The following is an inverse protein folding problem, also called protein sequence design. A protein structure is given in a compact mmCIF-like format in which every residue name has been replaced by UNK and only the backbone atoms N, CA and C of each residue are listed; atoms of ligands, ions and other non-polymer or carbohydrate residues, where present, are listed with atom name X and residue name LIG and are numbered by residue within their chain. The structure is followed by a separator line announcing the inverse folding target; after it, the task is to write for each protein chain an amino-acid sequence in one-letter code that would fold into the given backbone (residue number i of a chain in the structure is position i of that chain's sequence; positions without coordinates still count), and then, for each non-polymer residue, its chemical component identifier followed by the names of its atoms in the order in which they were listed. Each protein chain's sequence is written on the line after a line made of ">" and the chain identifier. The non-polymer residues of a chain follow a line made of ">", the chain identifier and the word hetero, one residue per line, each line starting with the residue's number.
data_IF_373926423184
#
_entry.id   IF_373926423184
#
_cell.length_a   1.000
_cell.length_b   1.000
_cell.length_c   1.000
_cell.angle_alpha   90.00
_cell.angle_beta   90.00
_cell.angle_gamma   90.00
#
_symmetry.space_group_name_H-M   'P 1'
#
loop_
_entity.id
_entity.type
_entity.pdbx_description
1 polymer ?
#
# COMPACT_ATOMS: atom_id res chain seq x y z
N UNK A 1 -4.19 -11.26 -8.70
CA UNK A 1 -3.21 -12.01 -8.23
C UNK A 1 -2.05 -11.96 -9.19
N UNK A 2 -0.93 -12.01 -8.47
CA UNK A 2 0.51 -11.17 -8.68
C UNK A 2 0.75 -12.72 -10.03
N UNK A 3 1.84 -12.62 -10.87
CA UNK A 3 2.47 -13.95 -11.48
C UNK A 3 3.19 -14.75 -9.77
N UNK A 4 3.49 -15.83 -10.75
CA UNK A 4 3.78 -16.79 -10.24
C UNK A 4 3.63 -17.24 -8.74
N UNK A 5 2.48 -16.73 -8.51
CA UNK A 5 1.51 -17.34 -7.18
C UNK A 5 1.59 -16.37 -6.00
N UNK A 6 2.33 -15.16 -6.38
CA UNK A 6 2.28 -13.99 -5.55
C UNK A 6 0.67 -13.48 -5.25
N UNK A 7 0.78 -13.17 -4.18
CA UNK A 7 -0.55 -11.99 -3.61
C UNK A 7 -0.05 -11.39 -2.60
N UNK A 8 -0.93 -9.98 -2.82
CA UNK A 8 -0.65 -8.91 -1.84
C UNK A 8 -2.22 -8.72 -1.11
N UNK A 9 -1.89 -8.50 0.27
CA UNK A 9 -3.10 -7.73 0.68
C UNK A 9 -2.80 -6.67 1.34
N UNK A 10 -4.03 -5.65 1.17
CA UNK A 10 -4.29 -4.34 1.86
C UNK A 10 -5.55 -4.23 2.69
N UNK A 11 -5.14 -4.30 3.94
CA UNK A 11 -6.65 -4.27 4.96
C UNK A 11 -6.35 -2.81 5.97
N UNK A 12 -7.96 -2.77 6.39
CA UNK A 12 -7.77 -1.45 7.46
C UNK A 12 -7.93 -0.32 6.34
N UNK A 13 -8.51 -0.49 5.69
CA UNK A 13 -8.84 1.03 4.48
C UNK A 13 -9.91 0.98 5.15
N UNK A 14 -9.92 2.55 5.31
CA UNK A 14 -11.45 2.95 5.13
C UNK A 14 -12.30 3.58 3.82
N UNK A 15 -11.65 3.41 2.71
CA UNK A 15 -12.25 3.42 1.53
C UNK A 15 -11.49 2.66 0.45
N UNK A 16 -12.19 1.51 -0.36
CA UNK A 16 -11.52 1.31 -1.44
C UNK A 16 -12.28 2.40 -2.82
N UNK A 17 -11.49 2.24 -3.57
CA UNK A 17 -11.35 3.31 -4.88
C UNK A 17 -13.11 2.65 -5.69
N UNK A 18 -13.97 3.21 -6.16
CA UNK A 18 -15.00 2.76 -6.60
C UNK A 18 -14.67 2.12 -8.37
N UNK A 19 -13.46 2.22 -8.57
CA UNK A 19 -13.26 1.54 -10.13
C UNK A 19 -13.01 0.57 -9.61
N UNK A 20 -12.34 -0.37 -8.56
CA UNK A 20 -11.61 -1.65 -8.14
C UNK A 20 -12.59 -2.43 -8.21
N UNK A 21 -12.59 -3.56 -8.80
CA UNK A 21 -13.62 -4.76 -8.80
C UNK A 21 -12.86 -6.14 -8.89
N UNK A 22 -13.39 -7.07 -8.57
CA UNK A 22 -13.04 -8.20 -9.26
C UNK A 22 -12.85 -8.72 -10.46
N UNK A 23 -11.22 -9.10 -10.69
CA UNK A 23 -10.91 -9.58 -12.08
C UNK A 23 -10.03 -7.87 -12.69
N UNK A 24 -10.77 -7.12 -11.99
CA UNK A 24 -10.12 -5.58 -12.66
C UNK A 24 -8.03 -5.89 -12.28
N UNK A 25 -7.14 -5.33 -13.62
CA UNK A 25 -5.94 -5.76 -13.72
C UNK A 25 -5.28 -4.04 -13.46
N UNK A 26 -4.60 -3.87 -12.24
CA UNK A 26 -3.99 -2.58 -12.01
C UNK A 26 -2.26 -2.85 -12.12
N UNK A 27 -2.12 -1.72 -12.79
CA UNK A 27 -0.40 -1.28 -12.93
C UNK A 27 0.09 -1.15 -11.59
N UNK A 28 1.50 -1.09 -11.17
CA UNK A 28 2.22 -0.78 -9.72
C UNK A 28 2.17 1.18 -9.76
N UNK A 29 1.29 1.21 -8.55
CA UNK A 29 1.19 2.61 -8.64
C UNK A 29 0.51 3.24 -8.56
N UNK A 30 -1.50 2.72 -9.09
CA UNK A 30 -2.40 2.65 -9.62
C UNK A 30 -3.16 2.99 -8.03
N UNK A 31 -3.97 3.95 -7.74
CA UNK A 31 -4.78 3.61 -6.44
C UNK A 31 -5.84 2.76 -6.17
N UNK A 32 -5.42 1.92 -5.61
CA UNK A 32 -6.58 0.67 -4.93
C UNK A 32 -7.55 1.58 -3.82
N UNK A 33 -6.78 2.46 -2.92
CA UNK A 33 -7.84 3.37 -2.02
C UNK A 33 -7.45 3.92 -1.18
N UNK A 34 -7.75 4.33 0.22
CA UNK A 34 -7.47 4.98 1.28
C UNK A 34 -7.28 4.49 2.37
N UNK A 35 -6.11 4.30 3.11
CA UNK A 35 -5.58 3.97 4.52
C UNK A 35 -6.63 4.52 5.41
N UNK A 36 -7.09 3.72 6.57
CA UNK A 36 -7.79 4.22 7.64
C UNK A 36 -7.76 3.21 8.88
N UNK A 37 -8.70 2.48 9.52
CA UNK A 37 -8.30 1.66 10.63
C UNK A 37 -10.08 1.33 10.89
N UNK A 38 -10.33 0.13 9.65
CA UNK A 38 -11.47 -0.83 9.82
C UNK A 38 -11.32 -2.44 10.55
N UNK A 39 -11.57 -3.00 11.06
CA UNK A 39 -11.53 -4.06 11.96
C UNK A 39 -10.44 -4.14 12.98
N UNK A 40 -9.31 -5.03 13.10
CA UNK A 40 -8.81 -4.76 14.13
C UNK A 40 -7.79 -4.62 13.95
N UNK A 41 -7.62 -2.81 14.64
CA UNK A 41 -6.43 -1.85 14.58
C UNK A 41 -6.56 -1.02 15.54
N UNK A 42 -5.39 -0.52 15.91
CA UNK A 42 -5.47 1.05 16.99
C UNK A 42 -5.41 2.37 16.45
N UNK A 43 -5.04 2.40 15.47
CA UNK A 43 -4.80 3.65 15.03
C UNK A 43 -4.81 3.82 12.98
N UNK A 44 -5.06 4.16 12.49
CA UNK A 44 -5.26 4.51 11.12
C UNK A 44 -3.55 4.43 10.47
N UNK A 45 -3.50 3.11 9.73
CA UNK A 45 -2.26 2.55 9.11
C UNK A 45 -2.53 1.66 8.57
N UNK A 46 -1.57 1.16 7.10
CA UNK A 46 -1.86 0.16 6.16
C UNK A 46 -0.79 -1.43 6.93
N UNK A 47 -2.26 -1.88 6.93
CA UNK A 47 -1.80 -3.33 7.09
C UNK A 47 -1.23 -4.32 5.95
N UNK A 48 -0.22 -4.56 5.14
CA UNK A 48 0.20 -4.62 4.15
C UNK A 48 1.01 -6.66 4.42
N UNK A 49 0.09 -7.23 3.77
CA UNK A 49 0.76 -8.54 3.88
C UNK A 49 0.86 -9.13 2.51
N UNK A 50 1.99 -9.93 2.12
CA UNK A 50 2.12 -10.92 0.97
C UNK A 50 2.00 -12.45 1.23
N UNK A 51 1.37 -13.14 0.27
CA UNK A 51 1.54 -14.50 0.03
C UNK A 51 2.09 -15.10 -1.39
N UNK A 52 2.91 -15.96 -1.32
CA UNK A 52 3.58 -16.77 -1.98
C UNK A 52 3.46 -18.48 -2.47
N UNK A 53 2.19 -18.37 -3.14
CA UNK A 53 2.18 -20.40 -3.34
C UNK A 53 0.99 -20.35 -2.16
N UNK A 54 0.23 -19.78 -2.09
CA UNK A 54 -0.66 -19.97 -0.95
C UNK A 54 -0.31 -19.71 0.81
N UNK A 55 1.51 -19.81 1.17
CA UNK A 55 1.61 -19.36 2.60
C UNK A 55 2.33 -17.90 2.87
N UNK A 56 1.74 -17.23 3.83
CA UNK A 56 2.26 -15.97 4.39
C UNK A 56 3.82 -16.61 4.36
N UNK A 57 4.42 -14.61 4.05
CA UNK A 57 5.91 -14.43 3.61
C UNK A 57 5.99 -13.28 4.29
N UNK A 58 7.16 -13.12 4.68
CA UNK A 58 7.65 -11.43 5.58
C UNK A 58 8.14 -10.82 3.86
N UNK A 59 7.14 -9.11 4.27
CA UNK A 59 6.87 -8.73 3.22
C UNK A 59 8.23 -7.62 3.01
N UNK A 60 8.69 -6.94 3.64
CA UNK A 60 9.90 -6.97 3.43
C UNK A 60 11.17 -7.30 2.38
N UNK A 61 10.88 -8.22 2.32
CA UNK A 61 11.77 -9.13 0.93
C UNK A 61 11.19 -8.72 -0.07
N UNK A 62 10.06 -7.77 -0.51
CA UNK A 62 9.32 -7.31 -1.58
C UNK A 62 9.03 -6.12 -1.95
N UNK A 63 9.27 -5.37 -0.65
CA UNK A 63 9.42 -3.91 -0.64
C UNK A 63 10.57 -3.43 -1.36
N UNK A 64 10.82 -2.43 -1.82
CA UNK A 64 12.22 -1.76 -2.09
C UNK A 64 11.88 -0.65 -0.99
N UNK A 65 13.37 -0.82 -0.31
CA UNK A 65 13.43 0.40 1.20
C UNK A 65 13.24 1.77 0.25
N UNK A 66 12.71 2.35 0.89
CA UNK A 66 12.75 4.08 0.78
C UNK A 66 14.21 4.37 0.56
N UNK A 67 14.35 5.46 -0.54
CA UNK A 67 15.35 5.83 -0.61
C UNK A 67 16.12 6.90 0.28
N UNK A 68 16.95 7.05 1.27
CA UNK A 68 17.45 7.36 2.60
C UNK A 68 17.02 9.02 1.97
N UNK A 69 17.90 9.26 0.04
CA UNK A 69 17.38 11.00 0.16
C UNK A 69 15.99 11.68 -0.18
N UNK A 70 15.07 10.31 -0.29
CA UNK A 70 13.31 10.60 -0.46
C UNK A 70 13.08 11.27 0.73
N UNK A 71 13.72 11.04 1.45
CA UNK A 71 12.81 11.83 2.85
C UNK A 71 12.91 13.16 2.95
N UNK A 72 14.25 13.35 2.11
CA UNK A 72 14.40 14.99 2.39
C UNK A 72 13.30 15.74 1.50
N UNK A 73 13.07 14.99 0.04
CA UNK A 73 12.23 15.41 -1.00
C UNK A 73 10.61 14.92 0.01
N UNK A 74 10.16 14.40 0.28
CA UNK A 74 8.79 14.34 0.85
C UNK A 74 8.86 15.49 1.87
N UNK A 75 9.86 16.13 2.76
CA UNK A 75 9.88 17.16 3.64
C UNK A 75 9.55 18.49 3.00
N UNK A 76 10.17 18.70 1.66
CA UNK A 76 10.25 19.88 0.91
C UNK A 76 9.02 19.84 0.17
N UNK A 77 8.28 18.92 0.20
CA UNK A 77 6.91 19.09 -0.68
C UNK A 77 5.80 19.06 0.28
N UNK A 78 5.85 18.70 1.75
CA UNK A 78 5.14 18.62 2.62
C UNK A 78 5.09 20.60 2.81
N UNK A 79 6.15 21.08 3.05
CA UNK A 79 6.74 22.57 3.05
C UNK A 79 5.80 23.17 2.08
N UNK A 80 6.58 22.97 0.77
CA UNK A 80 5.34 23.86 -0.34
C UNK A 80 3.92 23.68 -0.29
N UNK A 81 3.68 22.69 0.32
CA UNK A 81 1.91 22.81 0.32
C UNK A 81 1.52 23.02 1.63
N UNK A 82 2.28 23.69 1.94
CA UNK A 82 1.92 24.37 3.68
C UNK A 82 1.92 26.14 3.45
N UNK A 83 2.56 26.38 2.53
CA UNK A 83 2.53 27.52 1.85
C UNK A 83 1.44 28.20 1.18
N UNK A 84 0.24 27.73 0.89
CA UNK A 84 -0.75 27.69 0.24
C UNK A 84 -2.14 27.91 1.01
#
# INVERSE_FOLDING_TARGET
>A
MHGYGYETSYNHMRKVDTKIRRGLKLAAGEKLGEVGCTGYCTKAHLHFAVRQKGRMVDPLKYIRPYPIFAEHMLHAKIAALEEN
#
